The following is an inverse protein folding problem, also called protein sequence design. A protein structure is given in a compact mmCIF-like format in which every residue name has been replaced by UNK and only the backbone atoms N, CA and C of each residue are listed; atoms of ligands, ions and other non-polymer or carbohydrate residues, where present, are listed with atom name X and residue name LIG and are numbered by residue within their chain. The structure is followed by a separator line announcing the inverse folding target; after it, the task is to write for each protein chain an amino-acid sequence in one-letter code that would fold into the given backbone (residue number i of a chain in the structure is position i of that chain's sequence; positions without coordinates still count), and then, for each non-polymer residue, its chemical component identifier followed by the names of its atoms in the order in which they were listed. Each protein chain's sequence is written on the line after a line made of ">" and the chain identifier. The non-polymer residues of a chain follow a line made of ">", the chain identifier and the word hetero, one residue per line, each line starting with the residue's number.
data_IF_269271646113
#
_entry.id   IF_269271646113
#
_cell.length_a   1.000
_cell.length_b   1.000
_cell.length_c   1.000
_cell.angle_alpha   90.00
_cell.angle_beta   90.00
_cell.angle_gamma   90.00
#
_symmetry.space_group_name_H-M   'P 1'
#
loop_
_entity.id
_entity.type
_entity.pdbx_description
1 polymer ?
#
# COMPACT_ATOMS: atom_id res chain seq x y z
N UNK A 1 29.93 61.30 -17.96
CA UNK A 1 30.32 60.08 -17.06
C UNK A 1 29.99 59.23 -17.41
N UNK A 2 30.97 58.33 -17.52
CA UNK A 2 31.80 56.82 -17.96
C UNK A 2 30.74 56.03 -18.57
N UNK A 3 30.67 55.96 -19.68
CA UNK A 3 31.44 54.84 -20.50
C UNK A 3 31.32 53.05 -20.75
N UNK A 4 30.79 52.93 -21.69
CA UNK A 4 30.51 51.59 -22.55
C UNK A 4 31.74 50.80 -22.94
N UNK A 5 32.01 49.89 -21.68
CA UNK A 5 33.08 48.98 -22.56
C UNK A 5 32.32 47.99 -23.79
N UNK A 6 32.45 47.78 -24.97
CA UNK A 6 33.10 46.69 -25.75
C UNK A 6 33.84 45.94 -25.39
N UNK A 7 33.69 44.19 -25.58
CA UNK A 7 34.56 43.64 -25.96
C UNK A 7 34.46 42.44 -26.79
N UNK A 8 35.00 42.33 -27.75
CA UNK A 8 35.39 41.56 -29.26
C UNK A 8 35.23 40.12 -28.58
N UNK A 9 33.93 38.82 -28.97
CA UNK A 9 34.42 37.51 -29.68
C UNK A 9 35.29 37.46 -31.11
N UNK A 10 36.25 37.03 -30.65
CA UNK A 10 36.97 36.38 -31.93
C UNK A 10 36.55 34.81 -32.28
N UNK A 11 35.56 34.60 -33.65
CA UNK A 11 35.37 33.36 -34.03
C UNK A 11 36.53 32.93 -34.65
N UNK A 12 36.98 31.06 -34.11
CA UNK A 12 38.01 30.60 -34.38
C UNK A 12 36.87 29.36 -35.04
N UNK A 13 37.51 28.15 -36.48
CA UNK A 13 36.58 27.72 -36.57
C UNK A 13 37.39 26.60 -36.71
N UNK A 14 36.63 25.24 -35.52
CA UNK A 14 37.22 24.30 -35.49
C UNK A 14 36.33 23.00 -36.72
N UNK A 15 37.49 22.68 -37.36
CA UNK A 15 37.19 21.62 -38.42
C UNK A 15 36.44 20.51 -37.87
N UNK A 16 35.14 19.92 -38.45
CA UNK A 16 34.61 18.59 -38.07
C UNK A 16 35.88 17.68 -38.46
N UNK A 17 35.98 16.42 -37.82
CA UNK A 17 36.73 15.15 -38.56
C UNK A 17 34.91 14.40 -38.48
N UNK A 18 35.06 13.52 -39.51
CA UNK A 18 34.12 12.36 -39.64
C UNK A 18 34.00 11.41 -38.78
N UNK A 19 33.20 11.19 -37.51
CA UNK A 19 32.82 9.79 -37.14
C UNK A 19 32.27 8.70 -37.93
N UNK A 20 33.29 7.92 -37.78
CA UNK A 20 32.96 6.52 -38.18
C UNK A 20 31.68 5.83 -37.41
N UNK A 21 30.38 5.15 -37.81
CA UNK A 21 29.48 4.99 -37.09
C UNK A 21 29.89 3.31 -35.97
N UNK A 22 30.15 3.06 -34.92
CA UNK A 22 30.69 2.60 -34.12
C UNK A 22 29.24 1.37 -34.50
N UNK A 23 29.38 -0.03 -34.81
CA UNK A 23 28.08 -0.52 -34.70
C UNK A 23 27.35 -0.69 -33.30
N UNK A 24 26.36 -0.21 -32.96
CA UNK A 24 25.88 -0.50 -31.39
C UNK A 24 25.79 -1.94 -31.41
N UNK A 25 26.11 -2.16 -29.91
CA UNK A 25 25.47 -3.78 -29.47
C UNK A 25 24.11 -2.98 -28.98
N UNK A 26 23.16 -4.06 -29.11
CA UNK A 26 21.92 -4.30 -29.22
C UNK A 26 22.32 -4.49 -27.37
N UNK A 27 21.58 -3.27 -27.25
CA UNK A 27 21.55 -3.33 -25.12
C UNK A 27 20.19 -4.46 -25.53
N UNK A 28 19.90 -5.23 -24.48
CA UNK A 28 19.27 -6.06 -24.35
C UNK A 28 17.81 -5.43 -24.25
N UNK A 29 17.30 -5.26 -24.55
CA UNK A 29 15.98 -4.62 -23.74
C UNK A 29 15.34 -4.74 -22.63
N UNK A 30 14.39 -4.28 -22.01
CA UNK A 30 14.01 -4.75 -20.40
C UNK A 30 13.48 -5.73 -20.17
N UNK A 31 13.90 -6.97 -19.64
CA UNK A 31 13.37 -8.41 -19.90
C UNK A 31 12.14 -8.23 -19.19
N UNK A 32 11.06 -8.62 -19.43
CA UNK A 32 9.42 -8.75 -18.98
C UNK A 32 9.72 -9.18 -17.52
N UNK A 33 9.39 -8.52 -16.52
CA UNK A 33 9.76 -9.09 -14.89
C UNK A 33 8.29 -9.69 -15.12
N UNK A 34 8.30 -10.71 -15.59
CA UNK A 34 7.10 -11.53 -14.99
C UNK A 34 7.94 -11.84 -13.23
N UNK A 35 7.00 -11.63 -12.12
CA UNK A 35 7.77 -11.59 -11.05
C UNK A 35 8.02 -13.12 -10.71
N UNK A 36 8.80 -14.14 -10.73
CA UNK A 36 9.05 -15.47 -11.12
C UNK A 36 8.25 -15.46 -9.46
N UNK A 37 7.86 -14.78 -8.89
CA UNK A 37 7.93 -15.29 -7.27
C UNK A 37 5.81 -15.35 -6.59
N UNK A 38 5.34 -14.33 -7.61
CA UNK A 38 3.96 -14.20 -7.47
C UNK A 38 3.34 -14.26 -8.88
N UNK A 39 2.10 -14.91 -8.90
CA UNK A 39 1.14 -15.11 -10.77
C UNK A 39 -0.11 -14.35 -9.96
N UNK A 40 -0.13 -12.72 -10.86
CA UNK A 40 -1.20 -12.23 -11.22
C UNK A 40 -2.33 -12.93 -11.83
N UNK A 41 -3.76 -13.12 -11.94
CA UNK A 41 -4.69 -12.29 -11.17
C UNK A 41 -3.81 -12.98 -10.01
N UNK A 42 -4.38 -11.77 -8.69
CA UNK A 42 -4.68 -12.23 -7.46
C UNK A 42 -6.33 -12.75 -6.83
N UNK A 43 -6.83 -13.46 -6.20
CA UNK A 43 -8.13 -14.03 -6.04
C UNK A 43 -8.57 -13.89 -4.48
N UNK A 44 -9.57 -14.15 -4.16
CA UNK A 44 -9.56 -14.56 -2.38
C UNK A 44 -10.38 -15.71 -2.60
N UNK A 45 -9.94 -16.89 -1.80
CA UNK A 45 -10.02 -18.04 -1.82
C UNK A 45 -10.73 -18.60 -0.09
N UNK A 46 -11.89 -18.69 0.69
CA UNK A 46 -11.78 -18.43 1.90
C UNK A 46 -11.50 -16.88 2.80
N UNK A 47 -10.39 -16.97 3.37
CA UNK A 47 -9.65 -16.19 4.04
C UNK A 47 -8.01 -16.07 3.50
N UNK A 48 -7.94 -16.49 2.45
CA UNK A 48 -6.37 -16.18 2.02
C UNK A 48 -6.71 -15.39 0.55
N UNK A 49 -5.80 -14.38 0.33
CA UNK A 49 -5.54 -14.38 -1.05
C UNK A 49 -4.20 -15.21 -1.69
N UNK A 50 -5.20 -15.46 -3.14
CA UNK A 50 -3.84 -16.87 -3.89
C UNK A 50 -3.70 -16.17 -4.93
N UNK A 51 -2.75 -16.53 -5.52
CA UNK A 51 -2.22 -15.92 -6.81
C UNK A 51 -2.63 -17.34 -8.22
N UNK A 52 -2.75 -16.99 -9.35
CA UNK A 52 -3.04 -18.02 -10.24
C UNK A 52 -2.26 -18.98 -10.46
N UNK A 53 -1.49 -19.53 -9.13
CA UNK A 53 -1.06 -20.60 -8.92
C UNK A 53 -1.50 -21.35 -7.62
N UNK A 54 -2.73 -20.80 -7.41
CA UNK A 54 -3.04 -21.32 -5.93
C UNK A 54 -2.31 -20.59 -4.70
N UNK A 55 -0.90 -20.65 -4.81
CA UNK A 55 -0.07 -20.54 -3.57
C UNK A 55 -0.96 -18.99 -2.49
N UNK A 56 -0.86 -19.68 -1.37
CA UNK A 56 -1.05 -18.08 -0.37
C UNK A 56 0.08 -17.61 -0.33
N UNK A 57 -1.00 -15.88 -0.60
CA UNK A 57 0.32 -14.49 -0.99
C UNK A 57 0.20 -13.80 0.64
N UNK A 58 1.26 -13.86 0.88
CA UNK A 58 1.33 -11.89 1.77
C UNK A 58 1.66 -10.61 0.58
N UNK A 59 1.15 -9.93 1.00
CA UNK A 59 1.51 -8.88 0.64
C UNK A 59 2.44 -7.84 1.40
N UNK A 60 3.50 -7.82 1.57
CA UNK A 60 4.68 -6.53 2.69
C UNK A 60 4.91 -5.56 1.61
N UNK A 61 4.27 -4.33 2.00
CA UNK A 61 4.43 -3.40 1.31
C UNK A 61 4.52 -1.99 1.86
N UNK A 62 4.68 -1.04 1.48
CA UNK A 62 4.45 0.43 1.77
C UNK A 62 3.58 1.46 0.56
N UNK A 63 3.29 2.31 1.38
CA UNK A 63 2.38 3.70 0.99
C UNK A 63 3.11 4.14 0.25
N UNK A 64 3.00 4.97 -1.05
CA UNK A 64 3.26 5.85 -2.24
C UNK A 64 2.16 6.66 -2.42
N UNK A 65 2.53 7.92 -2.78
CA UNK A 65 1.57 9.00 -3.32
C UNK A 65 1.81 10.50 -3.37
N UNK A 66 0.76 10.85 -3.53
CA UNK A 66 1.09 12.74 -3.67
C UNK A 66 -0.52 13.47 -3.05
N UNK A 67 -0.50 13.61 -1.83
CA UNK A 67 -1.70 14.05 -1.88
C UNK A 67 -2.32 15.51 -2.42
N UNK A 68 -1.25 16.36 -2.97
CA UNK A 68 -1.43 17.30 -3.85
C UNK A 68 -1.26 17.73 -5.13
N UNK A 69 -1.44 18.75 -5.52
CA UNK A 69 -0.90 18.55 -7.39
C UNK A 69 0.70 19.02 -7.42
N UNK A 70 0.63 18.44 -8.55
CA UNK A 70 0.17 17.38 -9.43
C UNK A 70 0.08 15.98 -9.31
N UNK A 71 -0.04 15.76 -7.88
CA UNK A 71 -0.83 15.01 -7.36
C UNK A 71 0.00 12.96 -8.01
N UNK A 72 0.78 13.30 -8.29
CA UNK A 72 1.99 12.23 -8.48
C UNK A 72 3.12 12.24 -7.74
N UNK A 73 3.53 11.18 -7.07
CA UNK A 73 4.80 11.34 -6.56
C UNK A 73 5.69 11.76 -7.02
N UNK A 74 7.55 12.48 -7.03
CA UNK A 74 8.05 12.36 -7.96
C UNK A 74 9.19 11.47 -7.72
N UNK A 75 8.61 10.27 -8.07
CA UNK A 75 9.60 8.92 -7.80
C UNK A 75 10.38 8.96 -9.27
N UNK A 76 11.63 8.15 -9.06
CA UNK A 76 12.56 7.84 -10.30
C UNK A 76 12.49 5.94 -9.83
N UNK A 77 12.90 5.41 -10.81
CA UNK A 77 12.63 3.75 -11.23
C UNK A 77 13.71 3.74 -10.46
N UNK A 78 15.02 4.47 -9.63
CA UNK A 78 16.15 3.76 -8.90
C UNK A 78 15.08 3.81 -7.62
N UNK A 79 14.39 4.76 -7.21
CA UNK A 79 13.21 4.83 -6.13
C UNK A 79 12.24 3.58 -6.00
N UNK A 80 12.02 3.22 -6.94
CA UNK A 80 10.92 2.14 -6.76
C UNK A 80 11.67 0.84 -6.86
N UNK A 81 12.63 0.75 -7.60
CA UNK A 81 14.10 -0.76 -7.04
C UNK A 81 14.72 -0.37 -5.63
N UNK A 82 14.56 1.18 -5.04
CA UNK A 82 15.38 1.06 -3.53
C UNK A 82 14.08 0.44 -2.70
N UNK A 83 12.54 1.13 -2.92
CA UNK A 83 11.83 -0.10 -2.56
C UNK A 83 11.71 -1.36 -2.34
N UNK A 84 11.83 -2.23 -3.20
CA UNK A 84 12.24 -3.16 -3.52
C UNK A 84 13.27 -3.66 -2.93
N UNK A 85 14.48 -3.26 -3.10
CA UNK A 85 15.76 -3.49 -2.09
C UNK A 85 15.36 -3.63 -0.33
N UNK A 86 14.08 -3.18 0.01
CA UNK A 86 13.89 -3.40 1.51
C UNK A 86 13.54 -4.79 1.42
N UNK A 87 12.75 -5.52 0.35
CA UNK A 87 12.34 -6.75 0.49
C UNK A 87 10.92 -6.80 0.38
N UNK A 88 10.36 -5.59 0.56
CA UNK A 88 8.80 -5.32 -0.42
C UNK A 88 8.21 -5.99 -1.61
N UNK A 89 7.29 -6.61 -1.26
CA UNK A 89 6.19 -7.20 -2.55
C UNK A 89 5.60 -6.37 -3.30
N UNK A 90 4.83 -5.00 -2.35
CA UNK A 90 3.58 -4.61 -2.47
C UNK A 90 3.86 -2.57 -2.37
N UNK A 91 2.74 -2.43 -3.08
CA UNK A 91 3.01 -0.61 -3.06
C UNK A 91 1.44 -0.61 -3.03
N UNK A 92 0.92 0.40 -1.68
CA UNK A 92 -0.61 0.75 -2.18
C UNK A 92 -0.27 2.23 -2.87
N UNK A 93 -0.34 2.53 -4.07
CA UNK A 93 -0.46 3.32 -4.60
C UNK A 93 -1.32 4.22 -4.63
N UNK A 94 -1.75 5.02 -4.00
CA UNK A 94 -2.78 5.99 -3.96
C UNK A 94 -2.92 7.25 -4.86
N UNK A 95 -4.20 7.30 -5.36
CA UNK A 95 -4.48 8.54 -6.32
C UNK A 95 -5.63 9.14 -4.92
N UNK A 96 -6.46 10.55 -5.96
CA UNK A 96 -7.88 10.98 -5.31
C UNK A 96 -8.72 10.98 -6.05
N UNK A 97 -10.00 11.31 -5.56
CA UNK A 97 -11.12 11.43 -6.53
C UNK A 97 -10.64 12.90 -7.03
N UNK A 98 -10.27 14.26 -6.58
CA UNK A 98 -9.90 15.37 -7.16
C UNK A 98 -8.96 15.18 -8.49
N UNK A 99 -7.61 13.94 -8.40
CA UNK A 99 -7.02 14.33 -9.20
C UNK A 99 -7.49 13.74 -10.44
N UNK A 100 -8.36 12.20 -10.43
CA UNK A 100 -9.23 11.72 -11.09
C UNK A 100 -10.45 12.21 -12.03
N UNK A 101 -10.87 13.11 -11.84
CA UNK A 101 -12.08 13.95 -12.19
C UNK A 101 -12.38 15.15 -11.56
N UNK A 102 -11.69 16.59 -11.43
CA UNK A 102 -11.05 17.97 -11.36
C UNK A 102 -12.65 18.74 -11.79
N UNK A 103 -13.11 18.01 -12.53
CA UNK A 103 -14.81 18.51 -12.75
C UNK A 103 -15.71 17.94 -12.91
N UNK A 104 -17.25 18.07 -12.47
CA UNK A 104 -17.73 16.90 -12.69
C UNK A 104 -18.11 16.58 -13.80
N UNK A 105 -18.29 15.35 -14.14
CA UNK A 105 -18.56 14.19 -15.37
C UNK A 105 -16.50 14.05 -16.07
N UNK A 106 -15.87 15.36 -15.59
CA UNK A 106 -15.23 15.11 -16.72
C UNK A 106 -13.36 14.68 -16.02
N UNK A 107 -13.28 13.29 -16.25
CA UNK A 107 -12.01 12.81 -16.12
C UNK A 107 -10.59 13.46 -16.85
N UNK A 108 -10.04 13.39 -16.39
CA UNK A 108 -8.45 13.87 -16.39
C UNK A 108 -7.51 12.86 -17.44
N UNK A 109 -7.86 12.62 -18.01
CA UNK A 109 -7.44 11.51 -19.32
C UNK A 109 -6.26 11.43 -18.82
N UNK A 110 -5.36 12.30 -18.52
CA UNK A 110 -3.57 13.02 -19.30
C UNK A 110 -2.79 12.59 -17.73
N UNK A 111 -3.98 12.84 -16.46
CA UNK A 111 -3.41 12.30 -15.17
C UNK A 111 -3.49 10.93 -15.13
N UNK A 112 -4.60 10.48 -15.50
CA UNK A 112 -4.57 9.18 -15.62
C UNK A 112 -3.35 8.38 -16.34
N UNK A 113 -3.48 8.86 -17.62
CA UNK A 113 -1.99 8.17 -18.33
C UNK A 113 -0.52 8.32 -17.88
N UNK A 114 -0.70 9.62 -16.77
CA UNK A 114 0.78 9.00 -16.26
C UNK A 114 0.77 8.37 -14.89
N UNK A 115 -0.34 8.01 -14.55
CA UNK A 115 -0.30 7.59 -13.41
C UNK A 115 -0.22 5.91 -13.89
N UNK A 116 -1.02 5.19 -14.67
CA UNK A 116 -0.71 4.18 -15.49
C UNK A 116 0.45 4.19 -15.85
N UNK A 117 1.46 4.85 -16.02
CA UNK A 117 2.98 4.64 -16.37
C UNK A 117 3.87 4.50 -15.16
N UNK A 118 3.11 5.45 -14.09
CA UNK A 118 3.78 5.00 -12.36
C UNK A 118 3.71 3.35 -12.25
N UNK A 119 2.24 3.25 -12.49
CA UNK A 119 1.78 1.43 -12.42
C UNK A 119 2.56 0.44 -13.03
N UNK A 120 2.78 0.63 -14.33
CA UNK A 120 3.99 0.07 -15.09
C UNK A 120 5.14 -0.26 -14.35
N UNK A 121 6.09 1.28 -14.60
CA UNK A 121 7.65 1.32 -13.44
C UNK A 121 7.49 0.16 -12.48
N UNK A 122 6.51 0.82 -11.41
CA UNK A 122 5.57 0.08 -10.07
C UNK A 122 6.58 -1.83 -10.43
N UNK A 123 5.54 -2.20 -11.70
CA UNK A 123 5.44 -3.49 -11.80
C UNK A 123 6.89 -3.96 -12.73
N UNK A 124 7.61 -3.27 -13.37
CA UNK A 124 8.74 -3.48 -13.56
C UNK A 124 9.80 -3.62 -13.08
N UNK A 125 9.58 -2.73 -11.67
CA UNK A 125 10.55 -2.77 -10.20
C UNK A 125 10.28 -4.13 -9.89
N UNK A 126 9.00 -4.93 -10.16
CA UNK A 126 8.52 -6.14 -9.70
C UNK A 126 7.78 -6.04 -7.89
N UNK A 127 7.10 -4.89 -8.31
CA UNK A 127 5.96 -4.27 -7.13
C UNK A 127 4.73 -4.70 -7.62
N UNK A 128 3.85 -5.48 -6.90
CA UNK A 128 2.77 -5.40 -6.60
C UNK A 128 1.73 -4.14 -6.60
N UNK A 129 0.71 -3.64 -6.70
CA UNK A 129 -0.04 -2.24 -6.80
C UNK A 129 -1.39 -2.69 -6.46
N UNK A 130 -1.88 -2.60 -5.29
CA UNK A 130 -3.12 -2.16 -4.51
C UNK A 130 -3.41 -0.66 -4.94
N UNK A 131 -4.32 0.13 -5.84
CA UNK A 131 -4.69 1.32 -6.37
C UNK A 131 -5.64 2.36 -5.08
N UNK A 132 -5.36 2.72 -4.29
CA UNK A 132 -6.14 3.47 -3.19
C UNK A 132 -6.58 4.95 -3.57
N UNK A 133 -7.93 5.39 -3.57
CA UNK A 133 -8.56 6.76 -3.46
C UNK A 133 -8.68 7.10 -2.22
N UNK A 134 -7.35 8.11 -1.74
CA UNK A 134 -7.13 8.30 -1.06
C UNK A 134 -8.06 9.64 -0.20
N UNK A 135 -8.50 9.89 0.61
CA UNK A 135 -8.50 11.39 0.87
C UNK A 135 -8.56 11.25 2.96
N UNK A 136 -7.92 12.78 2.88
CA UNK A 136 -8.33 12.87 4.16
C UNK A 136 -9.06 14.40 4.69
N UNK A 137 -9.50 14.09 5.82
CA UNK A 137 -10.85 15.24 5.85
C UNK A 137 -11.79 15.81 4.79
N UNK A 138 -11.79 14.70 4.05
CA UNK A 138 -12.83 14.54 2.67
C UNK A 138 -12.53 15.37 1.36
N UNK A 139 -11.56 16.35 1.18
CA UNK A 139 -11.06 16.93 0.02
C UNK A 139 -10.98 18.63 0.70
N UNK A 140 -10.11 19.63 -0.49
CA UNK A 140 -10.26 20.53 -0.48
C UNK A 140 -11.80 21.80 -0.16
N UNK A 141 -11.39 22.15 0.81
CA UNK A 141 -10.25 22.83 1.44
C UNK A 141 -9.79 22.59 2.57
N UNK A 142 -10.34 21.58 3.60
CA UNK A 142 -10.18 20.95 4.82
C UNK A 142 -9.25 20.07 5.01
N UNK A 143 -8.50 19.06 3.75
CA UNK A 143 -7.98 18.66 3.82
C UNK A 143 -7.77 18.04 1.89
N UNK A 144 -7.29 16.30 1.64
CA UNK A 144 -7.33 16.49 0.28
C UNK A 144 -8.03 14.98 -0.02
N UNK A 145 -8.40 14.97 -0.73
CA UNK A 145 -9.28 13.80 -1.82
C UNK A 145 -10.52 14.29 -2.94
N UNK A 146 -11.16 14.64 -2.17
CA UNK A 146 -12.49 15.20 -2.96
C UNK A 146 -12.37 16.27 -3.49
N UNK A 147 -13.09 16.67 -5.04
CA UNK A 147 -13.01 17.68 -5.53
C UNK A 147 -14.03 18.59 -4.58
N UNK A 148 -13.42 19.96 -5.05
CA UNK A 148 -14.34 21.17 -4.98
C UNK A 148 -15.74 21.44 -4.98
N UNK A 149 -16.32 21.09 -6.11
CA UNK A 149 -17.42 20.50 -6.88
C UNK A 149 -18.44 19.21 -5.81
N UNK A 150 -17.46 18.41 -5.49
CA UNK A 150 -18.39 17.26 -4.31
C UNK A 150 -18.83 17.76 -3.35
N UNK A 151 -18.32 18.63 -2.55
CA UNK A 151 -19.20 19.86 -1.77
C UNK A 151 -20.72 20.26 -1.61
N UNK A 152 -21.18 20.19 -0.79
CA UNK A 152 -22.74 20.46 -0.77
C UNK A 152 -22.96 21.04 0.52
N UNK A 153 -22.96 22.60 0.18
CA UNK A 153 -22.93 23.45 0.92
C UNK A 153 -24.54 23.91 1.41
N UNK A 154 -25.10 22.96 0.59
CA UNK A 154 -27.05 23.48 1.02
C UNK A 154 -27.37 22.66 1.91
N UNK A 155 -27.14 21.08 2.25
CA UNK A 155 -27.10 20.53 3.20
C UNK A 155 -26.88 20.36 4.52
N UNK A 156 -26.07 21.44 4.74
CA UNK A 156 -25.42 22.44 6.14
C UNK A 156 -25.26 23.61 5.63
N UNK A 157 -25.54 24.87 6.02
CA UNK A 157 -25.45 25.97 6.04
C UNK A 157 -23.98 26.53 6.33
N UNK A 158 -23.66 27.12 5.48
CA UNK A 158 -22.29 27.55 5.32
C UNK A 158 -21.08 27.93 6.85
N UNK A 159 -20.74 26.96 7.44
CA UNK A 159 -19.70 26.36 8.58
C UNK A 159 -18.44 27.67 7.72
N UNK A 160 -18.14 28.35 7.75
CA UNK A 160 -17.06 28.73 7.25
C UNK A 160 -15.74 27.97 7.65
N UNK A 161 -14.93 27.29 6.86
CA UNK A 161 -13.86 26.57 6.85
C UNK A 161 -12.51 27.10 7.33
N UNK A 162 -12.57 28.30 8.18
CA UNK A 162 -11.86 29.10 9.25
C UNK A 162 -12.07 28.51 10.49
N UNK A 163 -12.92 27.31 10.81
CA UNK A 163 -12.69 26.59 12.46
C UNK A 163 -11.43 25.66 12.04
N UNK A 164 -11.01 25.41 10.94
CA UNK A 164 -9.82 24.12 11.07
C UNK A 164 -9.11 24.70 12.24
N UNK A 165 -8.58 24.33 13.01
CA UNK A 165 -7.67 24.54 14.29
C UNK A 165 -6.38 23.99 13.95
N UNK A 166 -6.16 23.33 13.13
CA UNK A 166 -4.63 22.65 12.24
C UNK A 166 -4.59 21.74 13.11
N UNK A 167 -5.05 21.37 14.11
CA UNK A 167 -5.07 19.99 14.49
C UNK A 167 -5.32 19.39 13.41
N UNK A 168 -4.44 18.21 12.30
CA UNK A 168 -5.15 17.40 11.51
C UNK A 168 -5.95 16.47 12.16
N UNK A 169 -5.69 15.77 12.70
CA UNK A 169 -6.98 14.18 13.74
C UNK A 169 -7.74 15.26 13.86
N UNK A 170 -8.15 16.80 14.80
CA UNK A 170 -9.21 17.30 15.66
C UNK A 170 -10.00 17.71 14.69
N UNK A 171 -9.30 18.08 13.42
CA UNK A 171 -10.42 19.00 12.38
C UNK A 171 -11.07 17.99 11.45
N UNK A 172 -10.90 16.55 12.30
CA UNK A 172 -12.04 15.65 11.65
C UNK A 172 -13.51 16.00 12.26
N UNK A 173 -13.51 15.94 13.46
CA UNK A 173 -15.18 16.47 14.23
C UNK A 173 -15.57 18.20 14.08
N UNK A 174 -14.58 18.67 12.97
CA UNK A 174 -15.08 19.93 12.86
C UNK A 174 -16.82 19.84 11.54
N UNK A 175 -17.27 20.88 12.19
CA UNK A 175 -18.50 20.86 11.50
C UNK A 175 -18.82 20.89 10.09
N UNK A 176 -17.83 21.27 9.31
CA UNK A 176 -17.45 21.48 8.13
C UNK A 176 -16.72 20.72 7.09
N UNK A 177 -16.21 19.39 8.11
CA UNK A 177 -15.95 18.28 7.85
C UNK A 177 -16.50 16.87 7.61
N UNK A 178 -17.73 16.68 8.44
CA UNK A 178 -18.74 15.97 9.24
C UNK A 178 -19.92 16.22 8.07
N UNK A 179 -20.41 17.65 7.89
CA UNK A 179 -21.76 17.78 6.87
C UNK A 179 -20.89 17.16 5.41
N UNK A 180 -19.76 17.63 4.97
CA UNK A 180 -19.01 17.01 3.86
C UNK A 180 -19.47 15.56 3.54
N UNK A 181 -19.02 14.71 4.80
CA UNK A 181 -18.67 13.27 4.73
C UNK A 181 -20.22 13.12 4.61
N UNK A 182 -21.29 13.21 5.67
CA UNK A 182 -23.03 13.28 5.76
C UNK A 182 -23.11 13.27 4.16
N UNK A 183 -23.03 14.57 3.19
CA UNK A 183 -23.24 14.80 2.11
C UNK A 183 -23.20 13.67 1.31
N UNK A 184 -21.91 13.37 1.20
CA UNK A 184 -21.42 12.11 0.58
C UNK A 184 -21.51 10.79 0.50
N UNK A 185 -21.97 10.14 1.85
CA UNK A 185 -22.98 9.13 1.77
C UNK A 185 -24.48 9.30 1.52
N UNK A 186 -25.43 10.69 1.89
CA UNK A 186 -26.13 11.03 1.80
C UNK A 186 -26.86 11.00 -0.42
N UNK A 187 -26.10 11.40 -0.81
CA UNK A 187 -26.29 11.58 -2.20
C UNK A 187 -26.24 10.75 -3.19
N UNK A 188 -26.62 10.54 -3.64
CA UNK A 188 -26.89 9.49 -4.87
C UNK A 188 -26.26 9.89 -6.02
N UNK A 189 -25.90 11.13 -6.33
CA UNK A 189 -25.32 11.60 -7.25
C UNK A 189 -23.95 11.62 -7.27
N UNK A 190 -23.30 12.11 -6.02
CA UNK A 190 -22.09 11.92 -6.00
C UNK A 190 -21.15 10.45 -5.46
N UNK A 191 -22.46 9.69 -4.57
CA UNK A 191 -22.18 8.25 -5.41
C UNK A 191 -21.88 7.42 -6.58
N UNK A 192 -22.68 8.51 -7.54
CA UNK A 192 -22.59 7.62 -8.96
C UNK A 192 -21.26 7.80 -9.50
N UNK A 193 -21.22 9.86 -9.34
CA UNK A 193 -19.53 10.02 -9.28
C UNK A 193 -18.63 9.64 -9.30
N UNK A 194 -18.75 9.44 -7.64
CA UNK A 194 -17.21 8.64 -7.43
C UNK A 194 -17.09 7.28 -7.98
N UNK A 195 -17.88 6.49 -8.12
CA UNK A 195 -17.77 5.12 -8.94
C UNK A 195 -17.83 5.26 -10.77
N UNK A 196 -18.12 6.41 -11.05
CA UNK A 196 -17.62 6.91 -12.24
C UNK A 196 -16.02 6.84 -12.18
N UNK A 197 -15.29 7.90 -11.36
CA UNK A 197 -13.90 7.98 -11.27
C UNK A 197 -13.45 6.67 -11.25
N UNK A 198 -14.01 6.09 -10.05
CA UNK A 198 -13.81 4.46 -9.74
C UNK A 198 -13.15 3.72 -11.27
N UNK A 199 -14.61 3.58 -12.20
CA UNK A 199 -14.13 2.88 -13.42
C UNK A 199 -13.19 3.55 -14.38
N UNK A 200 -13.23 4.92 -14.19
CA UNK A 200 -11.86 5.37 -15.19
C UNK A 200 -10.95 5.63 -14.45
N UNK A 201 -10.37 5.36 -13.34
CA UNK A 201 -9.02 4.90 -12.89
C UNK A 201 -8.83 2.93 -13.58
N UNK A 202 -9.80 2.11 -13.16
CA UNK A 202 -9.97 0.92 -13.67
C UNK A 202 -9.83 0.82 -14.75
N UNK A 203 -10.10 1.73 -15.91
CA UNK A 203 -10.07 1.08 -17.43
C UNK A 203 -8.54 2.04 -17.89
N UNK A 204 -7.93 3.28 -16.66
CA UNK A 204 -7.05 3.62 -17.17
C UNK A 204 -5.92 2.65 -17.11
N UNK A 205 -5.45 1.75 -15.52
CA UNK A 205 -4.75 0.91 -15.25
C UNK A 205 -5.18 -0.55 -16.38
N UNK A 206 -6.25 -0.64 -16.55
CA UNK A 206 -6.19 -1.69 -17.48
C UNK A 206 -6.08 -3.26 -16.96
N UNK A 207 -4.87 -3.39 -18.15
CA UNK A 207 -4.58 -5.26 -18.37
C UNK A 207 -2.94 -5.07 -17.60
N UNK A 208 -3.05 -4.07 -16.68
CA UNK A 208 -1.67 -4.18 -16.12
C UNK A 208 -1.48 -5.59 -14.94
N UNK A 209 -0.76 -6.22 -15.34
CA UNK A 209 -0.46 -7.48 -14.63
C UNK A 209 0.23 -7.28 -13.34
N UNK A 210 0.82 -6.04 -12.75
CA UNK A 210 0.83 -5.82 -11.24
C UNK A 210 0.10 -5.44 -10.23
N UNK A 211 -1.07 -4.91 -11.18
CA UNK A 211 -2.49 -4.53 -10.04
C UNK A 211 -3.11 -5.40 -9.68
N UNK A 212 -3.27 -5.90 -7.95
CA UNK A 212 -3.73 -7.00 -7.82
C UNK A 212 -5.40 -6.59 -6.76
N UNK A 213 -5.84 -5.17 -6.73
CA UNK A 213 -6.92 -4.95 -6.70
C UNK A 213 -7.15 -3.04 -6.28
N UNK A 214 -8.20 -2.68 -5.57
CA UNK A 214 -8.86 -1.86 -5.93
C UNK A 214 -9.01 -1.01 -4.11
N UNK A 215 -8.71 -0.22 -3.37
CA UNK A 215 -8.59 0.21 -1.98
C UNK A 215 -9.73 1.55 -2.29
N UNK A 216 -10.96 1.09 -1.92
CA UNK A 216 -12.38 1.29 -2.68
C UNK A 216 -12.14 2.79 -1.75
N UNK A 217 -11.88 3.71 -0.54
CA UNK A 217 -12.30 4.50 0.30
C UNK A 217 -11.27 4.84 1.59
N UNK A 218 -10.22 5.75 0.98
CA UNK A 218 -9.29 5.74 2.80
C UNK A 218 -10.13 6.26 3.83
N UNK A 219 -10.02 5.46 4.80
CA UNK A 219 -10.31 5.94 6.47
C UNK A 219 -11.66 6.79 6.41
N UNK A 220 -12.99 5.76 5.64
CA UNK A 220 -14.15 6.48 5.74
C UNK A 220 -14.68 7.07 7.21
N UNK A 221 -14.69 8.23 7.04
CA UNK A 221 -15.54 8.94 8.31
C UNK A 221 -16.76 9.03 8.18
N UNK A 222 -17.82 8.36 9.56
CA UNK A 222 -19.21 8.21 9.63
C UNK A 222 -19.47 10.01 9.18
N UNK A 223 -18.72 10.79 9.49
CA UNK A 223 -19.65 12.27 9.67
C UNK A 223 -20.66 12.52 10.84
N UNK A 224 -22.02 13.06 10.54
CA UNK A 224 -22.83 13.15 11.38
C UNK A 224 -24.11 11.38 11.49
N UNK A 225 -23.90 10.46 10.99
CA UNK A 225 -24.28 9.40 10.51
C UNK A 225 -24.03 8.62 11.62
N UNK A 226 -24.62 7.84 12.73
CA UNK A 226 -24.70 6.92 14.22
C UNK A 226 -23.52 6.05 13.85
N UNK A 227 -22.52 5.48 14.28
CA UNK A 227 -21.23 4.55 13.79
C UNK A 227 -21.91 3.91 12.93
N UNK A 228 -22.66 2.48 13.46
CA UNK A 228 -22.78 1.25 13.44
C UNK A 228 -24.05 1.17 12.26
N UNK A 229 -24.77 2.50 12.25
CA UNK A 229 -25.64 2.64 11.12
C UNK A 229 -24.97 3.35 10.08
N UNK A 230 -23.76 3.79 9.83
CA UNK A 230 -23.20 4.55 9.23
C UNK A 230 -22.32 3.15 7.98
N UNK A 231 -21.87 1.89 9.12
CA UNK A 231 -20.95 0.69 8.60
C UNK A 231 -22.07 0.08 8.26
N UNK A 232 -23.24 -0.28 8.25
CA UNK A 232 -24.38 -1.33 7.88
C UNK A 232 -25.22 -0.54 7.05
N UNK A 233 -25.20 1.01 6.49
CA UNK A 233 -26.62 1.22 5.88
C UNK A 233 -25.90 1.87 4.55
N UNK A 234 -24.64 2.58 5.26
CA UNK A 234 -23.82 3.56 3.60
C UNK A 234 -22.40 3.04 3.29
N UNK A 235 -21.63 2.74 4.30
CA UNK A 235 -20.40 2.50 4.13
C UNK A 235 -19.99 1.28 2.99
N UNK A 236 -20.60 -0.52 3.69
CA UNK A 236 -20.67 -1.63 3.01
C UNK A 236 -21.06 -1.40 2.05
N UNK A 237 -22.52 -1.31 1.84
CA UNK A 237 -22.93 -1.08 0.53
C UNK A 237 -22.36 -0.44 -0.11
N UNK A 238 -22.28 1.14 0.03
CA UNK A 238 -21.60 1.97 -0.64
C UNK A 238 -20.21 1.66 -1.67
N UNK A 239 -19.54 1.03 -0.86
CA UNK A 239 -17.92 0.07 -1.62
C UNK A 239 -18.49 -1.27 -2.38
N UNK A 240 -19.30 -2.25 -2.21
CA UNK A 240 -19.43 -3.02 -3.08
C UNK A 240 -20.13 -2.59 -4.05
N UNK A 241 -21.31 -1.43 -4.46
CA UNK A 241 -21.48 -0.76 -5.48
C UNK A 241 -20.40 -0.04 -6.19
N UNK A 242 -19.32 0.74 -5.75
CA UNK A 242 -18.42 1.04 -6.32
C UNK A 242 -17.33 -0.37 -6.64
N UNK A 243 -17.05 -1.38 -6.15
CA UNK A 243 -16.60 -2.16 -6.63
C UNK A 243 -16.98 -2.97 -7.89
N UNK A 244 -18.81 -3.27 -7.84
CA UNK A 244 -19.48 -3.45 -8.54
C UNK A 244 -18.96 -2.87 -9.86
N UNK A 245 -19.42 -1.35 -10.05
CA UNK A 245 -18.58 -0.17 -10.83
C UNK A 245 -17.68 -0.74 -11.33
N UNK A 246 -16.55 -0.83 -10.99
CA UNK A 246 -15.28 -1.14 -11.25
C UNK A 246 -15.58 -3.07 -11.87
N UNK A 247 -16.02 -3.54 -11.79
CA UNK A 247 -16.18 -4.92 -12.46
C UNK A 247 -17.07 -5.37 -13.53
N UNK A 248 -17.39 -4.12 -14.36
CA UNK A 248 -17.91 -3.68 -15.55
C UNK A 248 -17.03 -3.58 -16.43
N UNK A 249 -15.42 -3.28 -15.60
CA UNK A 249 -14.51 -3.05 -16.73
C UNK A 249 -13.33 -3.86 -16.30
N UNK A 250 -13.55 -4.97 -15.12
CA UNK A 250 -12.15 -5.07 -14.26
C UNK A 250 -13.20 -6.62 -13.53
N UNK A 251 -13.71 -7.87 -14.33
CA UNK A 251 -14.25 -8.17 -13.94
C UNK A 251 -13.89 -9.21 -12.62
N UNK A 252 -12.61 -9.38 -12.78
CA UNK A 252 -11.91 -9.94 -11.34
C UNK A 252 -11.02 -9.02 -10.47
N UNK A 253 -11.70 -8.22 -10.30
CA UNK A 253 -10.94 -6.79 -9.47
C UNK A 253 -11.19 -7.54 -7.94
N UNK A 254 -10.44 -7.80 -7.52
CA UNK A 254 -10.24 -7.27 -5.65
C UNK A 254 -10.84 -6.56 -5.03
N UNK A 255 -11.41 -6.14 -4.34
CA UNK A 255 -12.04 -5.08 -3.30
C UNK A 255 -11.15 -5.01 -2.14
N UNK A 256 -10.11 -4.16 -1.58
CA UNK A 256 -10.12 -3.99 -0.67
C UNK A 256 -10.68 -2.74 0.22
N UNK A 257 -11.44 -3.59 1.06
CA UNK A 257 -12.64 -3.00 2.23
C UNK A 257 -12.20 -2.33 3.22
N UNK A 258 -12.18 -1.08 3.53
CA UNK A 258 -12.04 -0.46 4.63
C UNK A 258 -13.13 -0.44 5.95
N UNK A 259 -12.96 -0.86 7.16
CA UNK A 259 -14.18 -0.40 8.35
C UNK A 259 -14.17 1.40 8.30
N UNK A 260 -15.11 1.48 9.33
CA UNK A 260 -14.65 3.09 9.67
C UNK A 260 -13.76 3.56 10.51
N UNK A 261 -13.07 4.87 10.19
CA UNK A 261 -11.86 5.20 10.75
C UNK A 261 -11.36 4.78 12.05
N UNK A 262 -12.68 5.21 12.91
CA UNK A 262 -12.64 5.06 14.16
C UNK A 262 -12.20 3.88 14.86
N UNK A 263 -12.71 2.79 13.65
CA UNK A 263 -11.57 1.72 14.27
C UNK A 263 -10.15 1.61 14.68
N UNK A 264 -9.61 2.51 13.49
CA UNK A 264 -8.37 2.55 13.46
C UNK A 264 -7.76 3.42 15.02
N UNK A 265 -8.76 3.94 15.58
CA UNK A 265 -8.08 4.96 16.89
C UNK A 265 -8.66 4.02 18.22
N UNK A 266 -9.59 3.36 18.12
CA UNK A 266 -10.57 2.75 19.51
C UNK A 266 -10.60 1.63 19.71
N UNK A 267 -10.21 0.13 19.01
CA UNK A 267 -10.12 -1.14 18.57
C UNK A 267 -11.51 -1.46 18.45
N UNK A 268 -12.76 -0.56 18.80
CA UNK A 268 -14.04 -0.59 18.28
C UNK A 268 -14.06 -1.40 16.76
N UNK A 269 -14.96 -2.85 16.92
CA UNK A 269 -14.92 -3.36 16.17
C UNK A 269 -16.43 -3.73 15.71
N UNK A 270 -17.31 -3.39 14.12
CA UNK A 270 -18.28 -4.28 14.15
C UNK A 270 -17.80 -5.20 12.88
N UNK A 271 -18.05 -6.51 12.99
CA UNK A 271 -17.50 -7.84 12.00
C UNK A 271 -18.43 -7.87 11.21
N UNK A 272 -17.83 -7.08 9.89
CA UNK A 272 -18.86 -7.32 8.55
C UNK A 272 -19.12 -8.35 8.12
N UNK A 273 -20.52 -9.08 8.84
CA UNK A 273 -20.29 -10.56 7.92
C UNK A 273 -21.59 -10.20 7.71
N UNK A 274 -21.50 -11.13 6.19
CA UNK A 274 -22.49 -10.40 5.57
C UNK A 274 -22.35 -9.64 4.67
N UNK A 275 -21.73 -8.38 5.07
CA UNK A 275 -21.44 -7.48 4.54
C UNK A 275 -20.78 -6.91 3.35
N UNK A 276 -19.09 -7.74 3.31
CA UNK A 276 -18.28 -7.69 2.36
C UNK A 276 -18.67 -8.43 0.92
N UNK A 277 -18.31 -7.98 -0.20
CA UNK A 277 -18.47 -8.15 -1.19
C UNK A 277 -17.49 -9.34 -1.80
N UNK A 278 -18.45 -10.00 -2.76
CA UNK A 278 -17.46 -11.33 -3.03
C UNK A 278 -16.11 -10.82 -3.67
N UNK A 279 -15.21 -11.77 -3.45
CA UNK A 279 -14.14 -11.16 -3.79
C UNK A 279 -13.07 -10.07 -3.43
N UNK A 280 -13.35 -10.04 -1.86
CA UNK A 280 -12.78 -8.79 -1.14
C UNK A 280 -12.20 -8.71 -0.17
N UNK A 281 -10.94 -8.20 0.46
CA UNK A 281 -9.91 -8.23 1.34
C UNK A 281 -10.35 -7.09 2.66
N UNK A 282 -10.53 -7.70 3.77
CA UNK A 282 -10.74 -6.53 4.46
C UNK A 282 -9.36 -5.89 4.97
N UNK A 283 -9.23 -4.33 4.71
CA UNK A 283 -8.05 -3.64 5.09
C UNK A 283 -8.85 -2.64 6.00
N UNK A 284 -8.35 -2.88 7.62
CA UNK A 284 -8.07 -1.98 8.37
C UNK A 284 -6.97 -1.63 8.43
N UNK A 285 -6.77 -0.17 9.43
CA UNK A 285 -5.75 0.80 9.84
C UNK A 285 -5.51 0.75 10.78
N UNK A 286 -3.93 0.38 11.47
CA UNK A 286 -3.42 0.08 12.59
C UNK A 286 -2.87 1.86 12.93
N UNK A 287 -3.31 2.49 13.92
CA UNK A 287 -2.24 3.57 14.78
C UNK A 287 -3.06 3.84 15.49
N UNK A 288 -2.42 4.55 16.78
CA UNK A 288 -2.51 4.50 18.36
C UNK A 288 -2.86 5.68 18.50
N UNK A 289 -3.47 6.37 19.37
CA UNK A 289 -3.40 7.97 19.68
C UNK A 289 -1.82 8.05 20.23
N UNK A 290 -0.92 7.90 20.27
CA UNK A 290 0.37 8.01 20.49
C UNK A 290 1.65 7.79 19.46
N UNK A 291 1.05 6.93 18.21
CA UNK A 291 2.10 6.69 17.17
C UNK A 291 2.48 8.21 16.97
N UNK A 292 1.99 9.55 16.90
CA UNK A 292 2.04 10.89 16.87
C UNK A 292 3.03 11.70 17.48
N UNK A 293 3.37 11.13 18.52
CA UNK A 293 3.87 11.89 19.70
C UNK A 293 5.32 11.36 20.65
N UNK A 294 6.05 10.60 20.18
CA UNK A 294 7.50 9.67 19.89
C UNK A 294 8.03 9.56 21.52
N UNK A 295 7.43 9.74 22.42
CA UNK A 295 8.18 9.02 23.94
C UNK A 295 8.05 8.05 24.24
N UNK A 296 8.84 7.23 24.95
CA UNK A 296 8.85 5.65 24.66
C UNK A 296 8.00 5.10 25.77
N UNK A 297 7.77 5.72 27.42
CA UNK A 297 6.66 5.20 27.78
C UNK A 297 5.49 5.07 26.90
N UNK A 298 4.74 5.97 26.06
CA UNK A 298 3.61 5.99 25.45
C UNK A 298 3.35 4.70 24.30
N UNK A 299 5.42 4.49 23.71
CA UNK A 299 5.15 3.53 22.55
C UNK A 299 4.91 2.13 23.67
N UNK A 300 5.27 1.92 24.71
CA UNK A 300 4.48 0.24 25.10
C UNK A 300 2.73 0.28 25.34
N UNK A 301 2.40 1.35 25.36
CA UNK A 301 0.91 1.52 25.55
C UNK A 301 0.84 1.11 23.81
N UNK A 302 1.19 1.81 23.06
CA UNK A 302 0.49 1.81 21.61
C UNK A 302 1.06 0.45 21.52
N UNK A 303 2.03 -0.41 21.78
CA UNK A 303 2.02 -2.21 21.57
C UNK A 303 0.86 -2.87 21.84
N UNK A 304 0.07 -2.21 23.24
CA UNK A 304 -1.05 -3.06 23.88
C UNK A 304 -2.37 -3.15 23.08
N UNK A 305 -2.01 -1.55 22.41
CA UNK A 305 -3.35 -1.37 21.23
C UNK A 305 -3.45 -1.82 20.49
N UNK A 306 -2.07 -1.74 20.05
CA UNK A 306 -1.92 -2.87 18.22
C UNK A 306 -2.29 -3.91 18.48
N UNK A 307 -1.53 -4.85 19.54
CA UNK A 307 -1.84 -6.20 19.53
C UNK A 307 -3.71 -6.39 19.56
N UNK A 308 -4.33 -5.50 20.56
CA UNK A 308 -5.94 -5.95 20.70
C UNK A 308 -6.37 -5.67 19.32
N UNK A 309 -5.85 -4.34 18.28
CA UNK A 309 -6.68 -4.03 17.60
C UNK A 309 -6.22 -4.98 16.22
N UNK A 310 -5.33 -5.54 15.89
CA UNK A 310 -4.83 -6.66 15.08
C UNK A 310 -6.10 -7.60 15.16
N UNK A 311 -5.90 -8.07 17.03
CA UNK A 311 -6.19 -9.09 17.61
C UNK A 311 -8.01 -9.44 17.28
N UNK A 312 -8.43 -8.13 17.18
CA UNK A 312 -10.19 -7.70 17.06
C UNK A 312 -10.20 -7.76 15.30
N UNK A 313 -9.03 -7.11 14.60
CA UNK A 313 -9.44 -7.24 12.82
C UNK A 313 -9.61 -8.46 12.14
N UNK A 314 -8.81 -9.24 12.71
CA UNK A 314 -8.14 -10.82 12.33
C UNK A 314 -9.62 -11.92 12.97
N UNK A 315 -9.97 -11.77 14.12
CA UNK A 315 -11.74 -11.91 14.82
C UNK A 315 -12.32 -11.59 13.52
N UNK A 316 -12.67 -10.37 13.10
CA UNK A 316 -13.82 -9.98 12.45
C UNK A 316 -13.50 -10.27 10.85
N UNK A 317 -12.09 -10.45 10.52
CA UNK A 317 -11.87 -11.06 9.09
C UNK A 317 -12.68 -12.31 9.02
N UNK A 318 -12.43 -12.81 10.18
CA UNK A 318 -12.38 -14.43 10.45
C UNK A 318 -13.73 -15.13 10.25
N UNK A 319 -14.80 -13.70 10.76
CA UNK A 319 -16.27 -13.99 11.32
C UNK A 319 -16.83 -13.53 9.73
N UNK A 320 -16.53 -12.54 8.75
CA UNK A 320 -16.77 -12.39 7.48
C UNK A 320 -16.06 -13.31 6.55
N UNK A 321 -15.16 -14.40 6.96
CA UNK A 321 -14.47 -15.14 6.00
C UNK A 321 -13.63 -14.60 4.72
N UNK A 322 -13.20 -13.43 5.13
CA UNK A 322 -12.35 -13.01 4.51
C UNK A 322 -10.53 -12.33 4.48
N UNK A 323 -9.84 -12.74 3.86
CA UNK A 323 -8.56 -12.64 4.50
C UNK A 323 -8.47 -11.09 5.01
N UNK A 324 -7.18 -10.97 5.44
CA UNK A 324 -7.02 -9.72 6.46
C UNK A 324 -5.92 -8.67 6.14
N UNK A 325 -5.58 -7.67 5.48
CA UNK A 325 -4.96 -6.73 5.13
C UNK A 325 -4.81 -5.53 5.97
N UNK A 326 -3.37 -5.09 6.37
CA UNK A 326 -3.60 -3.66 7.22
C UNK A 326 -2.69 -2.47 6.13
N UNK A 327 -3.81 -2.03 5.66
CA UNK A 327 -3.69 -0.90 4.53
C UNK A 327 -2.90 -0.03 4.99
N UNK A 328 -2.45 0.58 6.13
CA UNK A 328 -1.73 1.65 7.14
C UNK A 328 -1.35 1.20 8.32
N UNK A 329 -0.02 1.41 8.52
CA UNK A 329 0.55 1.23 9.61
C UNK A 329 1.97 2.54 9.98
N UNK A 330 2.67 2.55 10.87
CA UNK A 330 3.74 3.60 10.88
C UNK A 330 3.84 4.37 12.22
N UNK A 331 5.16 4.53 12.93
CA UNK A 331 5.50 5.23 13.84
C UNK A 331 6.35 6.34 13.08
N UNK A 332 6.69 7.44 13.67
CA UNK A 332 7.55 8.67 13.74
C UNK A 332 9.02 7.30 13.95
N UNK A 333 9.93 7.51 12.45
CA UNK A 333 10.94 6.98 12.54
C UNK A 333 11.98 7.72 13.09
N UNK A 334 12.24 8.69 13.57
CA UNK A 334 13.03 9.33 14.53
C UNK A 334 12.85 8.97 16.01
N UNK A 335 11.76 8.77 16.13
CA UNK A 335 11.46 8.33 18.33
C UNK A 335 12.35 7.48 18.24
N UNK A 336 12.62 7.69 20.03
CA UNK A 336 12.86 6.70 20.14
C UNK A 336 12.70 5.35 20.50
N UNK A 337 13.24 3.87 19.96
CA UNK A 337 12.23 2.86 19.80
C UNK A 337 11.88 2.70 18.82
N UNK A 338 11.26 3.59 17.63
CA UNK A 338 10.90 3.25 16.49
C UNK A 338 10.83 1.65 15.70
N UNK A 339 12.23 1.49 15.66
CA UNK A 339 12.48 0.15 15.03
C UNK A 339 12.11 -0.81 15.85
N UNK A 340 12.21 -1.17 17.15
CA UNK A 340 11.63 -2.17 18.13
C UNK A 340 10.15 -2.00 18.25
N UNK A 341 9.19 -1.04 17.66
CA UNK A 341 7.51 -1.07 17.17
C UNK A 341 7.80 -1.48 15.61
N UNK A 342 8.62 -1.13 14.61
CA UNK A 342 8.55 -2.13 13.93
C UNK A 342 8.54 -3.18 13.66
N UNK A 343 9.41 -3.71 14.41
CA UNK A 343 9.73 -4.97 14.60
C UNK A 343 8.59 -6.12 15.36
N UNK A 344 7.55 -5.10 15.97
CA UNK A 344 6.65 -5.34 16.95
C UNK A 344 5.74 -5.50 16.06
N UNK A 345 5.16 -4.84 15.50
CA UNK A 345 4.08 -4.68 14.04
C UNK A 345 4.13 -5.80 13.10
N UNK A 346 5.36 -6.32 12.83
CA UNK A 346 5.83 -7.33 11.90
C UNK A 346 5.16 -8.49 12.91
N UNK A 347 5.71 -8.41 13.97
CA UNK A 347 5.52 -9.84 14.89
C UNK A 347 3.88 -9.86 14.77
N UNK A 348 3.06 -9.05 14.79
CA UNK A 348 1.39 -9.18 15.12
C UNK A 348 1.30 -9.69 14.13
N UNK A 349 1.77 -8.47 12.57
CA UNK A 349 0.62 -9.11 11.23
C UNK A 349 1.46 -10.66 10.95
N UNK A 350 2.63 -11.00 11.44
CA UNK A 350 2.74 -12.76 10.59
C UNK A 350 2.17 -13.54 11.45
N UNK A 351 1.86 -13.20 13.11
CA UNK A 351 1.02 -13.67 13.99
C UNK A 351 -0.48 -13.92 13.53
N UNK A 352 -0.93 -12.97 12.72
CA UNK A 352 -2.46 -12.79 12.05
C UNK A 352 -2.08 -13.59 10.96
N UNK A 353 -0.97 -13.71 10.08
CA UNK A 353 -1.09 -14.30 9.06
C UNK A 353 -1.91 -13.01 7.77
N UNK A 354 -1.25 -11.75 8.24
CA UNK A 354 -1.76 -10.58 7.16
C UNK A 354 -1.00 -9.85 7.11
N UNK A 355 -1.23 -9.63 5.40
CA UNK A 355 -0.48 -8.70 5.04
C UNK A 355 -0.47 -7.03 5.42
N UNK A 356 0.62 -6.41 5.11
CA UNK A 356 0.57 -4.44 5.64
C UNK A 356 1.43 -4.17 4.23
N UNK A 357 0.97 -2.70 4.89
CA UNK A 357 1.62 -1.24 3.86
C UNK A 357 2.03 -0.26 5.19
N UNK A 358 3.09 -0.05 5.16
CA UNK A 358 3.58 0.86 6.20
C UNK A 358 3.19 2.03 5.54
N UNK A 359 3.18 3.23 6.80
CA UNK A 359 2.80 4.33 6.10
C UNK A 359 4.55 5.44 6.46
N UNK A 360 4.67 6.07 5.52
CA UNK A 360 4.78 6.24 3.81
C UNK A 360 6.47 6.19 3.47
N UNK A 361 6.06 5.73 1.93
CA UNK A 361 7.78 5.66 1.66
C UNK A 361 9.07 6.72 1.46
N UNK A 362 8.45 8.14 1.86
CA UNK A 362 9.20 9.23 2.40
C UNK A 362 8.43 9.99 3.35
N UNK A 363 9.46 10.84 4.11
CA UNK A 363 9.52 11.81 5.07
C UNK A 363 8.18 13.30 4.52
N UNK A 364 7.56 13.68 5.68
CA UNK A 364 8.01 14.08 6.62
C UNK A 364 7.82 13.07 7.75
N UNK A 365 8.58 11.77 8.75
CA UNK A 365 8.67 11.53 9.69
C UNK A 365 8.33 10.38 9.43
N UNK A 366 7.94 9.06 8.84
CA UNK A 366 7.49 7.91 9.03
C UNK A 366 8.22 6.93 8.21
N UNK A 367 9.09 7.21 7.15
CA UNK A 367 9.35 6.28 6.06
C UNK A 367 10.56 5.78 6.47
N UNK A 368 11.38 4.74 5.82
CA UNK A 368 12.84 3.75 6.10
C UNK A 368 13.42 4.84 5.09
N UNK A 369 13.25 5.74 4.32
CA UNK A 369 14.51 6.45 3.91
C UNK A 369 13.86 8.07 3.94
N UNK A 370 15.25 8.74 4.32
CA UNK A 370 15.03 10.50 4.45
C UNK A 370 14.64 11.24 2.67
N UNK A 371 13.73 12.48 2.71
CA UNK A 371 14.30 12.60 1.85
C UNK A 371 15.34 12.74 0.37
N UNK A 372 16.38 12.84 1.02
CA UNK A 372 17.73 13.05 0.21
C UNK A 372 18.16 11.48 -0.27
N UNK A 373 16.85 10.39 0.37
CA UNK A 373 17.46 9.21 -0.45
C UNK A 373 18.02 8.22 0.95
N UNK A 374 18.87 9.12 2.02
CA UNK A 374 19.59 8.46 3.29
C UNK A 374 18.22 7.59 4.18
N UNK A 375 19.29 6.35 4.76
CA UNK A 375 18.11 5.59 5.77
C UNK A 375 18.01 6.20 7.01
N UNK A 376 16.65 5.96 7.56
CA UNK A 376 15.74 6.39 8.73
C UNK A 376 16.24 5.32 9.92
N UNK A 377 16.06 5.56 11.23
CA UNK A 377 16.08 4.76 11.85
C UNK A 377 15.70 3.03 12.15
N UNK A 378 14.03 3.47 11.29
CA UNK A 378 13.70 1.92 11.15
C UNK A 378 14.06 1.44 9.95
N UNK A 379 14.92 1.51 8.83
CA UNK A 379 15.10 1.27 7.92
C UNK A 379 15.73 0.10 7.65
N UNK A 380 16.18 -0.55 8.96
CA UNK A 380 17.05 -1.83 8.63
C UNK A 380 15.78 -3.42 9.59
N UNK A 381 15.00 -2.45 10.35
CA UNK A 381 13.86 -3.12 10.84
C UNK A 381 12.56 -3.66 9.92
N UNK A 382 12.32 -2.69 8.77
CA UNK A 382 11.86 -3.02 7.38
C UNK A 382 12.73 -4.20 6.75
N UNK A 383 13.51 -4.30 7.06
CA UNK A 383 14.11 -5.51 5.95
C UNK A 383 14.37 -6.54 6.95
N UNK A 384 12.92 -6.98 6.77
CA UNK A 384 12.60 -8.44 7.50
C UNK A 384 12.08 -9.71 6.54
N UNK A 385 12.90 -10.92 7.00
CA UNK A 385 12.60 -12.23 6.00
C UNK A 385 11.03 -12.49 6.10
N UNK A 386 10.46 -12.79 5.04
CA UNK A 386 8.78 -13.20 5.13
C UNK A 386 8.74 -14.40 4.00
N UNK A 387 7.58 -15.22 3.93
CA UNK A 387 7.12 -15.59 3.01
C UNK A 387 6.16 -14.39 1.89
N UNK A 388 6.45 -15.16 0.44
CA UNK A 388 5.88 -14.37 0.05
C UNK A 388 4.21 -15.10 -0.91
N UNK A 389 4.84 -16.32 -1.48
CA UNK A 389 3.83 -17.20 -1.98
C UNK A 389 4.15 -18.73 -1.45
N UNK A 390 3.18 -19.46 -0.52
CA UNK A 390 3.28 -20.69 -1.05
C UNK A 390 2.27 -21.79 -1.31
N UNK A 391 2.68 -22.96 -1.58
CA UNK A 391 1.93 -24.02 -2.25
C UNK A 391 1.42 -24.66 -1.00
N UNK A 392 -0.12 -24.15 -0.41
CA UNK A 392 -0.89 -25.08 0.90
C UNK A 392 -1.50 -23.47 1.56
N UNK A 393 -1.85 -23.62 2.31
CA UNK A 393 -2.45 -22.57 3.22
C UNK A 393 -1.48 -22.44 4.60
N UNK A 394 -1.18 -20.92 4.47
CA UNK A 394 -0.13 -20.72 5.53
C UNK A 394 -0.94 -20.90 6.91
N UNK A 395 -0.02 -21.40 8.02
CA UNK A 395 -0.71 -21.23 9.36
C UNK A 395 0.32 -20.70 10.18
N UNK A 396 1.65 -20.75 9.83
CA UNK A 396 2.82 -19.99 11.03
C UNK A 396 3.44 -19.29 9.61
N UNK A 397 4.07 -18.00 10.31
CA UNK A 397 5.05 -17.37 10.27
C UNK A 397 5.54 -16.94 11.46
N UNK A 398 6.48 -17.37 11.67
CA UNK A 398 7.54 -16.33 12.89
C UNK A 398 9.29 -16.17 12.55
N UNK A 399 9.42 -15.22 13.07
CA UNK A 399 10.74 -14.32 12.42
C UNK A 399 11.07 -14.14 14.16
N UNK A 400 12.43 -14.79 14.22
CA UNK A 400 13.36 -14.31 15.26
C UNK A 400 14.04 -13.37 15.00
N UNK A 401 14.27 -11.57 15.64
CA UNK A 401 15.12 -10.98 15.33
C UNK A 401 16.03 -11.15 15.80
N UNK A 402 16.61 -11.80 17.19
CA UNK A 402 17.59 -12.18 17.70
C UNK A 402 18.63 -13.04 17.01
N UNK A 403 18.03 -14.04 16.35
CA UNK A 403 18.48 -15.28 15.51
C UNK A 403 18.67 -14.85 14.01
N UNK A 404 17.84 -14.18 13.25
CA UNK A 404 17.42 -13.83 12.17
C UNK A 404 17.12 -15.51 11.35
N UNK A 405 16.41 -16.61 12.50
CA UNK A 405 15.70 -17.57 11.89
C UNK A 405 14.11 -17.16 12.07
N UNK A 406 13.85 -17.48 10.16
CA UNK A 406 12.73 -17.93 9.88
C UNK A 406 11.92 -19.11 10.15
N UNK A 407 10.91 -19.04 10.47
CA UNK A 407 10.05 -20.32 10.35
C UNK A 407 8.48 -20.54 9.69
N UNK A 408 8.60 -21.28 8.93
CA UNK A 408 7.11 -21.03 7.98
C UNK A 408 6.71 -22.10 7.74
N UNK A 409 5.14 -22.08 8.48
CA UNK A 409 4.70 -23.61 8.28
C UNK A 409 2.92 -23.37 7.47
N UNK A 410 2.54 -24.60 6.75
CA UNK A 410 1.19 -24.31 6.04
C UNK A 410 0.56 -26.07 6.17
N UNK A 411 -0.44 -26.22 5.23
CA UNK A 411 -1.18 -27.27 5.48
C UNK A 411 -1.78 -27.45 3.77
N UNK A 412 -1.84 -28.91 3.60
CA UNK A 412 -2.45 -28.95 2.04
C UNK A 412 -1.72 -29.05 0.95
N UNK A 413 -0.92 -28.86 1.49
CA UNK A 413 0.54 -28.75 0.20
C UNK A 413 0.60 -29.62 -1.10
N UNK A 414 0.08 -29.50 -2.57
CA UNK A 414 0.61 -30.17 -3.29
C UNK A 414 2.15 -30.49 -3.68
N UNK A 415 2.67 -29.63 -3.08
CA UNK A 415 4.40 -29.76 -3.62
C UNK A 415 4.41 -28.65 -4.14
N UNK A 416 5.34 -28.00 -5.12
CA UNK A 416 5.54 -27.22 -5.82
C UNK A 416 6.77 -26.13 -5.53
N UNK A 417 6.86 -24.81 -5.75
CA UNK A 417 7.69 -23.62 -5.22
C UNK A 417 6.85 -22.62 -3.90
N UNK A 418 7.49 -22.46 -3.20
CA UNK A 418 7.64 -21.85 -2.04
C UNK A 418 8.88 -20.30 -1.98
N UNK A 419 8.12 -19.32 -2.58
CA UNK A 419 9.09 -18.12 -2.69
C UNK A 419 8.83 -17.22 -1.60
N UNK A 420 10.55 -16.83 -1.22
CA UNK A 420 10.30 -16.28 0.24
C UNK A 420 11.28 -15.00 -0.08
N UNK A 421 10.99 -14.10 0.81
CA UNK A 421 12.39 -12.67 0.52
C UNK A 421 12.79 -13.13 1.65
N UNK A 422 14.47 -12.98 1.30
CA UNK A 422 14.93 -12.63 2.61
C UNK A 422 16.25 -11.50 1.99
N UNK A 423 15.69 -10.77 2.63
CA UNK A 423 16.20 -9.21 1.64
C UNK A 423 18.15 -9.14 1.69
N UNK A 424 18.54 -8.47 0.43
CA UNK A 424 19.68 -8.83 0.54
C UNK A 424 20.56 -7.91 1.20
N UNK A 425 21.92 -8.41 1.88
CA UNK A 425 22.54 -8.06 2.93
C UNK A 425 21.80 -8.74 4.36
N UNK A 426 20.72 -9.13 4.57
CA UNK A 426 20.37 -9.31 5.94
C UNK A 426 21.66 -10.45 6.63
N UNK A 427 21.89 -11.24 5.58
CA UNK A 427 22.67 -12.75 5.82
C UNK A 427 24.08 -12.56 5.35
N UNK A 428 25.18 -11.80 5.54
CA UNK A 428 26.20 -11.69 4.72
C UNK A 428 26.78 -12.72 4.81
N UNK A 429 26.87 -13.79 5.59
CA UNK A 429 27.04 -15.34 5.45
C UNK A 429 26.44 -16.34 4.45
N UNK A 430 25.16 -15.88 3.82
CA UNK A 430 24.83 -16.83 3.12
C UNK A 430 23.54 -17.35 4.39
N UNK A 431 22.88 -18.25 3.55
CA UNK A 431 21.73 -19.15 4.32
C UNK A 431 21.60 -20.47 4.28
N UNK A 432 21.13 -20.94 5.27
CA UNK A 432 20.79 -22.43 5.42
C UNK A 432 19.25 -22.65 5.21
N UNK A 433 18.73 -23.30 4.34
CA UNK A 433 17.32 -23.97 4.34
C UNK A 433 17.56 -25.19 4.79
N UNK A 434 16.00 -25.57 5.45
CA UNK A 434 16.07 -26.75 5.37
C UNK A 434 13.77 -27.29 5.27
N UNK A 435 13.79 -28.02 5.14
CA UNK A 435 12.38 -28.72 4.86
C UNK A 435 12.27 -28.69 3.30
N UNK A 436 12.91 -28.35 2.89
CA UNK A 436 12.62 -28.12 0.85
C UNK A 436 13.74 -29.18 0.12
N UNK A 437 12.91 -29.85 -0.85
CA UNK A 437 13.87 -31.04 -1.51
C UNK A 437 15.22 -30.08 -2.48
N UNK A 438 14.84 -28.85 -2.66
CA UNK A 438 16.12 -28.07 -3.27
C UNK A 438 15.77 -26.71 -3.10
N UNK A 439 16.70 -25.74 -3.31
CA UNK A 439 16.10 -24.04 -3.04
C UNK A 439 17.37 -23.65 -4.07
N UNK A 440 17.36 -22.22 -4.44
CA UNK A 440 17.52 -21.33 -4.56
C UNK A 440 17.82 -20.24 -4.20
N UNK A 441 18.51 -19.47 -3.58
CA UNK A 441 18.49 -18.01 -3.22
C UNK A 441 19.39 -16.66 -4.10
N UNK A 442 19.13 -15.69 -4.66
CA UNK A 442 19.52 -14.81 -5.09
C UNK A 442 19.76 -13.28 -3.83
N UNK A 443 21.01 -13.54 -3.73
CA UNK A 443 21.80 -12.57 -2.96
C UNK A 443 21.46 -10.97 -3.16
N UNK A 444 21.39 -10.78 -4.69
CA UNK A 444 20.61 -9.33 -4.80
C UNK A 444 19.79 -8.87 -5.08
N UNK A 445 18.87 -9.53 -5.30
CA UNK A 445 16.86 -9.61 -4.78
C UNK A 445 16.97 -9.60 -3.60
N UNK A 446 17.32 -10.97 -3.11
CA UNK A 446 17.03 -11.51 -1.89
C UNK A 446 16.16 -12.82 -1.86
N UNK A 447 15.88 -12.95 -2.84
CA UNK A 447 14.22 -13.93 -3.68
C UNK A 447 15.13 -15.86 -3.16
N UNK A 448 13.94 -16.00 -2.29
CA UNK A 448 14.70 -17.90 -2.40
C UNK A 448 13.48 -18.48 -2.61
N UNK A 449 13.51 -19.07 -4.28
CA UNK A 449 12.55 -20.04 -4.25
C UNK A 449 13.00 -21.94 -4.00
N UNK A 450 11.82 -22.28 -2.85
CA UNK A 450 11.91 -23.29 -2.22
C UNK A 450 11.27 -24.93 -3.25
N UNK A 451 11.83 -25.60 -3.19
CA UNK A 451 11.28 -26.68 -3.88
C UNK A 451 10.59 -27.91 -3.02
N UNK A 452 9.44 -27.86 -3.01
CA UNK A 452 8.92 -28.51 -2.28
C UNK A 452 8.10 -30.25 -2.64
N UNK A 453 8.22 -30.99 -2.23
CA UNK A 453 7.24 -32.52 -2.08
C UNK A 453 6.23 -32.69 -1.64
N UNK A 454 5.27 -33.03 -2.41
CA UNK A 454 3.69 -33.16 -1.66
C UNK A 454 4.08 -33.51 -0.43
N UNK A 455 2.99 -32.56 0.26
CA UNK A 455 2.84 -33.37 1.90
C UNK A 455 3.85 -32.16 2.89
N UNK A 456 4.99 -31.58 1.95
CA UNK A 456 6.03 -30.82 3.07
C UNK A 456 4.54 -29.69 3.64
N UNK A 457 5.01 -29.45 4.84
CA UNK A 457 4.19 -28.49 5.62
C UNK A 457 5.06 -27.51 6.58
N UNK A 458 6.24 -27.60 6.13
CA UNK A 458 7.23 -26.16 6.86
C UNK A 458 8.72 -26.06 6.29
N UNK A 459 9.16 -24.84 6.24
CA UNK A 459 10.52 -24.63 5.93
C UNK A 459 10.74 -23.39 7.03
N UNK A 460 12.31 -23.67 7.03
CA UNK A 460 13.09 -23.05 8.10
C UNK A 460 14.20 -22.31 7.51
N UNK A 461 14.29 -21.19 7.66
CA UNK A 461 15.85 -20.27 7.10
C UNK A 461 16.46 -19.48 8.21
N UNK A 462 17.52 -20.00 7.92
CA UNK A 462 18.75 -19.58 9.28
C UNK A 462 19.86 -18.97 8.77
N UNK A 463 20.77 -17.61 8.62
CA UNK A 463 21.94 -16.98 8.20
C UNK A 463 22.87 -18.28 8.89
N UNK A 464 23.85 -18.20 7.86
CA UNK A 464 25.53 -18.88 7.37
C UNK A 464 26.13 -18.02 8.92
N UNK A 465 26.88 -18.19 9.80
CA UNK A 465 27.98 -17.63 10.55
C UNK A 465 29.22 -17.28 9.95
#
# INVERSE_FOLDING_TARGET
>A
MFARVVALAVLVPVLALPVVPRAGAVEPGPVPVTTSEIRTPLHVDGRRLRDADGRDVLLRGINLGRKSAPYLPDVTDADLARIRSLGLNHLRLYTSWQAVMPNPGHVDTAYLARFRDLVDRAGAAGLLVTVDMHQDLYGKPAGNGAPLWAYRPGLCPSLPLAQLTGAWGADYFSPAVDCAFTAFWTSADLQRSFADAWVAVARAVGDAPNVVGYDLFNEPFPGLVPPVVFETAYLFPSQARWLEAIRTVDPDAVGFIEPNVIKSETVVEIPPVGLMPPNSVYAPHLYGPWDLTADVPLLEKTRVLADAAVASSRLAASLAGVPLWIGEWGVFSGAGGAAGYVDHVYDMADSALAGTALWEYTDPGYGPFRSDGGPTPIHDAVRRPYPQAVPGTLTEVHYDSATGALDVAWTGSPGGTASLQVPAGTYPGGIRVTGATGWTWDPASGVLDATLAPGAGALRVVPQG
#
